data_IF_280754667722
#
_entry.id   IF_280754667722
#
_cell.length_a   1.000
_cell.length_b   1.000
_cell.length_c   1.000
_cell.angle_alpha   90.00
_cell.angle_beta   90.00
_cell.angle_gamma   90.00
#
_symmetry.space_group_name_H-M   'P 1'
#
loop_
_entity.id
_entity.type
_entity.pdbx_description
1 polymer ?
#
# COMPACT_ATOMS: atom_id res chain seq x y z
N UNK A 1 47.73 -3.32 -14.44
CA UNK A 1 47.13 -2.77 -15.91
C UNK A 1 46.32 -4.44 -16.03
N UNK A 2 45.27 -4.33 -15.99
CA UNK A 2 44.17 -5.19 -16.58
C UNK A 2 43.04 -4.31 -17.01
N UNK A 3 42.80 -4.64 -18.34
CA UNK A 3 41.97 -3.62 -19.45
C UNK A 3 40.85 -4.64 -19.29
N UNK A 4 39.44 -3.82 -19.05
CA UNK A 4 38.37 -4.42 -19.44
C UNK A 4 37.58 -4.44 -20.85
N UNK A 5 37.76 -5.40 -21.47
CA UNK A 5 37.15 -5.35 -22.93
C UNK A 5 35.43 -5.11 -22.30
N UNK A 6 34.38 -4.17 -23.29
CA UNK A 6 33.14 -4.20 -23.26
C UNK A 6 32.47 -4.83 -24.27
N UNK A 7 31.76 -6.09 -24.16
CA UNK A 7 31.04 -6.88 -25.31
C UNK A 7 29.31 -5.63 -25.47
N UNK A 8 29.67 -5.27 -26.26
CA UNK A 8 28.55 -4.43 -27.20
C UNK A 8 27.60 -5.23 -27.68
N UNK A 9 26.41 -5.53 -27.11
CA UNK A 9 25.38 -6.66 -28.02
C UNK A 9 24.40 -5.31 -28.87
N UNK A 10 24.47 -5.52 -30.45
CA UNK A 10 23.82 -4.57 -31.11
C UNK A 10 22.72 -5.84 -31.79
N UNK A 11 21.76 -5.17 -30.78
CA UNK A 11 19.78 -5.79 -31.61
C UNK A 11 19.74 -5.04 -33.36
N UNK A 12 19.92 -5.95 -34.48
CA UNK A 12 19.24 -5.71 -36.04
C UNK A 12 17.99 -5.98 -35.77
N UNK A 13 16.82 -5.29 -36.10
CA UNK A 13 15.96 -5.13 -36.42
C UNK A 13 16.04 -4.85 -38.21
N UNK A 14 15.99 -6.12 -38.97
CA UNK A 14 15.15 -5.77 -40.49
C UNK A 14 14.19 -5.78 -40.35
N UNK A 15 13.44 -4.72 -41.16
CA UNK A 15 11.82 -4.39 -41.77
C UNK A 15 11.93 -5.37 -43.27
N UNK A 16 10.70 -5.75 -43.66
CA UNK A 16 10.17 -5.93 -44.62
C UNK A 16 9.08 -6.86 -45.01
N UNK A 17 7.66 -6.20 -45.25
CA UNK A 17 7.11 -6.88 -46.37
C UNK A 17 5.68 -7.16 -45.91
N UNK A 18 4.57 -6.97 -46.23
CA UNK A 18 3.06 -7.78 -46.00
C UNK A 18 2.68 -7.80 -48.03
N UNK A 19 2.21 -8.90 -47.94
CA UNK A 19 1.18 -8.99 -49.25
C UNK A 19 0.18 -10.30 -49.23
N UNK A 20 -1.38 -9.78 -49.05
CA UNK A 20 -2.24 -10.96 -50.01
C UNK A 20 -2.74 -11.90 -49.61
N UNK A 21 -3.84 -11.82 -48.94
CA UNK A 21 -4.96 -13.01 -48.49
C UNK A 21 -6.45 -12.70 -49.23
N UNK A 22 -6.00 -13.16 -50.93
CA UNK A 22 -6.68 -14.34 -51.72
C UNK A 22 -8.41 -14.10 -51.47
N UNK A 23 -8.64 -13.46 -52.45
CA UNK A 23 -10.26 -13.28 -52.26
C UNK A 23 -10.56 -14.57 -53.52
N UNK A 24 -11.59 -15.26 -53.20
CA UNK A 24 -12.11 -16.65 -54.46
C UNK A 24 -13.15 -16.62 -54.08
N UNK A 25 -14.00 -16.19 -55.09
CA UNK A 25 -15.42 -17.06 -55.72
C UNK A 25 -16.39 -17.65 -55.07
N UNK A 26 -17.82 -17.39 -54.39
CA UNK A 26 -18.57 -17.77 -54.50
C UNK A 26 -19.60 -17.27 -55.50
N UNK A 27 -19.66 -17.85 -56.59
CA UNK A 27 -20.86 -17.32 -57.34
C UNK A 27 -22.26 -17.92 -57.33
N UNK A 28 -23.28 -17.62 -57.29
CA UNK A 28 -24.72 -18.17 -56.92
C UNK A 28 -25.97 -17.46 -57.62
N UNK A 29 -26.09 -17.93 -58.92
CA UNK A 29 -26.58 -17.21 -60.29
C UNK A 29 -28.40 -16.45 -59.68
N UNK A 30 -28.32 -15.99 -60.60
CA UNK A 30 -30.06 -15.15 -60.79
C UNK A 30 -31.32 -15.81 -60.88
N UNK A 31 -32.25 -14.91 -60.15
CA UNK A 31 -33.54 -14.78 -60.47
C UNK A 31 -34.26 -15.79 -61.02
N UNK A 32 -35.52 -16.61 -61.02
CA UNK A 32 -36.16 -16.84 -61.42
C UNK A 32 -37.56 -16.46 -60.80
N UNK A 33 -38.27 -15.43 -61.78
CA UNK A 33 -39.85 -15.14 -61.63
C UNK A 33 -40.96 -15.90 -61.15
N UNK A 34 -42.08 -16.27 -60.39
CA UNK A 34 -43.45 -16.41 -61.11
C UNK A 34 -44.10 -16.62 -59.75
N UNK A 35 -45.51 -16.18 -59.81
CA UNK A 35 -46.91 -16.92 -59.44
C UNK A 35 -47.39 -17.02 -58.04
N UNK A 36 -47.98 -15.63 -58.06
CA UNK A 36 -49.58 -15.33 -57.34
C UNK A 36 -50.18 -16.04 -56.25
N UNK A 37 -50.32 -16.09 -55.34
CA UNK A 37 -51.58 -15.82 -54.26
C UNK A 37 -52.30 -16.12 -53.57
N UNK A 38 -52.70 -15.70 -52.60
CA UNK A 38 -53.40 -15.91 -50.95
C UNK A 38 -52.95 -16.84 -50.13
N UNK A 39 -52.56 -16.28 -49.04
CA UNK A 39 -53.61 -16.87 -47.45
C UNK A 39 -52.69 -15.72 -46.70
N UNK A 40 -53.73 -15.20 -46.03
CA UNK A 40 -53.36 -13.88 -45.54
C UNK A 40 -52.36 -13.51 -44.55
N UNK A 41 -51.66 -12.43 -44.96
CA UNK A 41 -50.39 -11.82 -43.77
C UNK A 41 -51.26 -11.24 -42.88
N UNK A 42 -51.75 -11.82 -41.92
CA UNK A 42 -51.84 -11.58 -40.10
C UNK A 42 -50.69 -11.95 -39.23
N UNK A 43 -49.88 -11.25 -39.37
CA UNK A 43 -49.17 -10.87 -37.72
C UNK A 43 -48.25 -9.80 -38.38
N UNK A 44 -48.36 -8.81 -37.60
CA UNK A 44 -47.93 -7.46 -37.69
C UNK A 44 -46.60 -7.19 -37.05
N UNK A 45 -45.55 -7.03 -37.18
CA UNK A 45 -44.51 -6.62 -36.66
C UNK A 45 -43.60 -6.38 -37.95
N UNK A 46 -43.61 -5.08 -38.80
CA UNK A 46 -42.64 -4.69 -39.27
C UNK A 46 -41.89 -3.52 -38.77
N UNK A 47 -40.51 -3.83 -38.30
CA UNK A 47 -39.23 -2.86 -37.30
C UNK A 47 -39.44 -1.67 -38.62
N UNK A 48 -40.23 -0.82 -38.19
CA UNK A 48 -39.74 0.76 -38.40
C UNK A 48 -39.23 1.53 -37.08
N UNK A 49 -38.03 1.37 -37.03
CA UNK A 49 -37.58 2.13 -35.63
C UNK A 49 -37.43 1.68 -34.36
N UNK A 50 -37.10 -0.19 -34.26
CA UNK A 50 -37.48 -0.64 -32.98
C UNK A 50 -39.02 -1.24 -32.19
N UNK A 51 -39.80 -0.37 -32.04
CA UNK A 51 -41.36 -0.48 -31.60
C UNK A 51 -42.05 -1.27 -31.89
N UNK A 52 -42.48 -2.40 -31.32
CA UNK A 52 -43.22 -3.15 -32.11
C UNK A 52 -45.03 -2.68 -32.03
N UNK A 53 -45.66 -2.62 -33.17
CA UNK A 53 -47.02 -1.56 -33.45
C UNK A 53 -48.48 -2.44 -33.08
N UNK A 54 -49.46 -2.11 -32.43
CA UNK A 54 -49.81 -2.81 -32.69
C UNK A 54 -51.04 -3.34 -34.33
N UNK A 55 -51.53 -4.24 -34.31
CA UNK A 55 -52.43 -4.60 -35.21
C UNK A 55 -53.58 -3.88 -35.94
N UNK A 56 -53.84 -4.09 -37.15
CA UNK A 56 -55.06 -3.18 -37.73
C UNK A 56 -56.47 -3.26 -37.06
N UNK A 57 -56.74 -4.21 -36.10
CA UNK A 57 -57.73 -4.30 -35.14
C UNK A 57 -57.51 -3.37 -33.40
N UNK A 58 -56.13 -3.14 -33.55
CA UNK A 58 -55.64 -2.13 -32.45
C UNK A 58 -55.30 -3.63 -30.72
N UNK A 59 -54.82 -4.83 -31.25
CA UNK A 59 -54.18 -5.57 -30.62
C UNK A 59 -53.13 -5.94 -30.48
N UNK A 60 -52.34 -6.40 -29.30
CA UNK A 60 -51.10 -6.52 -29.28
C UNK A 60 -50.76 -7.97 -29.14
N UNK A 61 -49.82 -8.57 -29.62
CA UNK A 61 -49.20 -9.85 -29.61
C UNK A 61 -49.37 -10.21 -27.98
N UNK A 62 -49.46 -11.80 -28.10
CA UNK A 62 -49.40 -12.38 -26.82
C UNK A 62 -47.97 -11.99 -26.00
N UNK A 63 -48.88 -11.88 -24.59
CA UNK A 63 -47.49 -10.81 -23.60
C UNK A 63 -47.26 -9.23 -23.25
N UNK A 64 -47.74 -8.48 -24.86
CA UNK A 64 -47.53 -7.06 -24.46
C UNK A 64 -48.67 -6.73 -24.14
N UNK A 65 -48.62 -5.41 -23.63
CA UNK A 65 -49.41 -4.50 -23.15
C UNK A 65 -49.27 -3.40 -24.31
N UNK A 66 -51.18 -2.92 -24.49
CA UNK A 66 -51.05 -1.93 -25.32
C UNK A 66 -50.84 -0.60 -24.30
N UNK A 67 -49.80 0.04 -24.95
CA UNK A 67 -49.16 1.34 -24.26
C UNK A 67 -49.44 2.25 -25.45
N UNK A 68 -50.45 3.08 -25.54
CA UNK A 68 -50.95 3.53 -26.40
C UNK A 68 -51.12 3.26 -27.87
N UNK A 69 -49.62 4.05 -28.98
CA UNK A 69 -49.62 3.42 -30.50
C UNK A 69 -48.62 2.19 -30.43
N UNK A 70 -47.88 1.74 -29.36
CA UNK A 70 -47.23 0.62 -29.10
C UNK A 70 -47.23 -0.52 -28.07
N UNK A 71 -46.96 -1.93 -28.68
CA UNK A 71 -46.96 -2.76 -28.11
C UNK A 71 -45.90 -3.15 -27.10
N UNK A 72 -45.70 -2.92 -25.94
CA UNK A 72 -44.68 -2.76 -25.05
C UNK A 72 -44.57 -4.11 -23.76
N UNK A 73 -43.83 -4.74 -23.55
CA UNK A 73 -43.46 -6.00 -22.65
C UNK A 73 -43.24 -5.01 -20.73
N UNK A 74 -44.69 -4.93 -20.46
CA UNK A 74 -44.66 -4.20 -19.40
C UNK A 74 -43.71 -5.07 -18.29
N UNK A 75 -43.31 -6.54 -18.61
CA UNK A 75 -42.63 -7.16 -17.71
C UNK A 75 -40.94 -7.39 -17.50
N UNK A 76 -40.67 -7.01 -18.93
CA UNK A 76 -39.37 -7.09 -19.13
C UNK A 76 -38.86 -5.62 -19.54
N UNK A 77 -39.44 -4.47 -19.85
CA UNK A 77 -39.22 -3.28 -20.41
C UNK A 77 -38.90 -2.00 -19.33
N UNK A 78 -37.62 -1.44 -19.22
CA UNK A 78 -37.75 -0.67 -18.20
C UNK A 78 -38.27 0.89 -17.95
N UNK A 79 -38.72 0.92 -19.24
CA UNK A 79 -39.72 2.17 -19.64
C UNK A 79 -40.66 2.14 -19.33
N UNK A 80 -41.18 1.29 -19.00
CA UNK A 80 -42.97 0.80 -19.30
C UNK A 80 -43.42 -0.42 -18.03
N UNK A 81 -42.50 -0.73 -17.00
CA UNK A 81 -42.40 -2.13 -15.93
C UNK A 81 -43.50 -2.22 -15.15
N UNK A 82 -44.50 -2.52 -15.19
CA UNK A 82 -45.52 -2.86 -14.69
C UNK A 82 -46.43 -1.85 -14.78
N UNK A 83 -46.54 -1.45 -15.65
CA UNK A 83 -47.56 -0.12 -16.51
C UNK A 83 -46.89 0.11 -17.43
N UNK A 84 -48.12 1.14 -18.34
CA UNK A 84 -47.43 1.53 -19.41
C UNK A 84 -46.81 2.92 -19.16
N UNK A 85 -45.76 3.52 -19.26
CA UNK A 85 -45.15 4.86 -19.18
C UNK A 85 -44.47 5.27 -17.72
N UNK A 86 -44.81 3.53 -16.84
CA UNK A 86 -43.92 3.17 -15.62
C UNK A 86 -41.95 3.72 -15.62
N UNK A 87 -41.57 4.39 -15.93
CA UNK A 87 -39.97 4.62 -16.78
C UNK A 87 -39.49 3.90 -15.27
N UNK A 88 -38.45 3.00 -14.91
CA UNK A 88 -37.68 2.88 -13.72
C UNK A 88 -36.50 3.92 -13.58
N UNK A 89 -36.17 4.43 -12.78
CA UNK A 89 -34.92 5.22 -12.28
C UNK A 89 -34.39 4.68 -11.20
N UNK A 90 -33.39 4.54 -11.09
CA UNK A 90 -32.42 4.00 -9.85
C UNK A 90 -31.29 5.20 -10.15
N UNK A 91 -30.96 5.85 -9.11
CA UNK A 91 -29.57 6.74 -9.09
C UNK A 91 -28.64 5.63 -9.35
N UNK A 92 -27.56 6.51 -9.96
CA UNK A 92 -26.31 6.17 -10.47
C UNK A 92 -26.09 4.66 -11.30
N UNK A 93 -27.25 3.91 -11.52
CA UNK A 93 -27.98 2.75 -12.40
C UNK A 93 -28.24 2.88 -13.42
N UNK A 94 -27.57 1.45 -13.82
CA UNK A 94 -28.76 1.27 -15.38
C UNK A 94 -29.83 0.19 -14.87
N UNK A 95 -30.97 1.12 -14.77
CA UNK A 95 -32.43 0.52 -14.42
C UNK A 95 -32.94 -0.92 -15.61
N UNK A 96 -33.27 -1.71 -14.73
CA UNK A 96 -33.64 -3.16 -15.14
C UNK A 96 -35.43 -3.59 -15.09
N UNK A 97 -36.05 -4.13 -15.82
CA UNK A 97 -37.63 -4.48 -15.24
C UNK A 97 -37.52 -6.29 -15.02
N UNK A 98 -38.00 -6.65 -14.46
CA UNK A 98 -38.21 -8.23 -13.61
C UNK A 98 -39.86 -8.27 -13.41
N UNK A 99 -40.70 -8.98 -13.83
CA UNK A 99 -41.97 -9.72 -13.58
C UNK A 99 -42.62 -7.88 -13.42
N UNK A 100 -42.43 -6.91 -14.02
CA UNK A 100 -42.90 -5.74 -13.81
C UNK A 100 -42.65 -4.87 -12.56
N UNK A 101 -41.98 -4.98 -11.79
CA UNK A 101 -41.45 -4.83 -11.07
C UNK A 101 -39.65 -3.93 -11.13
N UNK A 102 -39.06 -2.94 -10.95
CA UNK A 102 -38.13 -1.98 -10.75
C UNK A 102 -37.12 -2.69 -10.40
N UNK A 103 -36.25 -3.13 -11.10
CA UNK A 103 -34.50 -4.02 -10.42
C UNK A 103 -33.85 -3.33 -10.75
N UNK A 104 -32.42 -3.81 -9.45
CA UNK A 104 -31.34 -2.80 -10.36
C UNK A 104 -30.25 -3.58 -11.65
N UNK A 105 -30.10 -3.43 -12.77
CA UNK A 105 -29.67 -3.65 -13.56
C UNK A 105 -28.16 -3.89 -13.19
N UNK A 106 -27.24 -2.95 -13.75
CA UNK A 106 -25.72 -2.84 -13.67
C UNK A 106 -25.46 -1.05 -13.02
N UNK A 107 -24.89 -0.76 -11.96
CA UNK A 107 -24.31 0.00 -11.20
C UNK A 107 -23.29 0.68 -12.88
N UNK A 108 -23.69 2.33 -12.85
CA UNK A 108 -22.84 2.99 -13.97
C UNK A 108 -21.25 3.05 -13.33
N UNK A 109 -20.92 3.17 -14.46
CA UNK A 109 -18.90 2.66 -14.22
C UNK A 109 -18.53 4.55 -13.13
N UNK A 110 -18.15 3.67 -12.31
CA UNK A 110 -17.90 4.76 -10.80
C UNK A 110 -18.55 5.06 -9.99
N UNK A 111 -19.77 3.67 -9.82
CA UNK A 111 -20.32 3.28 -8.70
C UNK A 111 -20.54 1.79 -8.53
N UNK A 112 -21.23 1.51 -6.86
CA UNK A 112 -21.42 0.45 -6.60
C UNK A 112 -22.27 0.38 -5.52
N UNK A 113 -23.24 -0.46 -5.49
CA UNK A 113 -23.88 -0.98 -4.22
C UNK A 113 -23.63 -1.26 -3.35
N UNK A 114 -24.02 -0.86 -2.35
CA UNK A 114 -23.14 -1.58 -1.16
C UNK A 114 -23.78 -2.13 0.38
N UNK A 115 -25.59 -1.38 0.02
CA UNK A 115 -26.55 -2.01 1.16
C UNK A 115 -27.61 -3.03 0.55
N UNK A 116 -27.49 -3.15 -1.00
CA UNK A 116 -28.87 -3.55 -2.13
C UNK A 116 -29.98 -3.08 -1.84
N UNK A 117 -29.74 -1.57 -1.57
CA UNK A 117 -31.10 -0.92 -1.39
C UNK A 117 -31.36 -0.09 -2.78
N UNK A 118 -32.54 -0.69 -3.21
CA UNK A 118 -33.02 -0.03 -4.52
C UNK A 118 -33.26 1.37 -4.49
N UNK A 119 -34.26 1.95 -3.44
CA UNK A 119 -34.18 3.53 -3.05
C UNK A 119 -32.87 4.72 -3.26
N UNK A 120 -32.14 3.83 -2.84
CA UNK A 120 -30.90 4.75 -2.90
C UNK A 120 -30.30 4.77 -4.24
N UNK A 121 -29.76 3.53 -4.56
CA UNK A 121 -29.57 2.78 -6.21
C UNK A 121 -28.06 2.57 -5.33
N UNK A 122 -27.37 3.07 -6.30
CA UNK A 122 -25.80 2.66 -6.49
C UNK A 122 -24.66 4.00 -5.72
N UNK A 123 -25.34 3.91 -4.43
CA UNK A 123 -24.74 4.92 -3.41
C UNK A 123 -23.75 4.90 -3.37
N UNK A 124 -22.22 4.34 -3.41
CA UNK A 124 -20.58 4.50 -3.59
C UNK A 124 -20.35 4.40 -4.54
N UNK A 125 -19.23 5.84 -4.61
CA UNK A 125 -18.61 6.14 -5.72
C UNK A 125 -17.47 4.79 -5.59
N UNK A 126 -16.95 4.09 -6.79
CA UNK A 126 -16.20 3.47 -6.84
C UNK A 126 -14.86 3.98 -7.42
N UNK A 127 -14.21 4.72 -6.68
CA UNK A 127 -13.12 5.55 -6.55
C UNK A 127 -12.16 4.76 -6.10
N UNK A 128 -12.30 3.85 -5.92
CA UNK A 128 -11.19 2.72 -5.94
C UNK A 128 -10.38 2.01 -6.94
N UNK A 129 -8.85 2.66 -6.52
CA UNK A 129 -8.10 2.14 -7.64
C UNK A 129 -7.22 1.15 -7.14
N UNK A 130 -6.91 0.02 -7.58
CA UNK A 130 -6.65 -1.28 -6.58
C UNK A 130 -5.01 -1.45 -6.89
N UNK A 131 -4.20 -1.38 -6.10
CA UNK A 131 -2.69 -1.20 -6.08
C UNK A 131 -2.52 0.69 -5.98
N UNK A 132 -3.54 1.20 -5.92
CA UNK A 132 -3.65 2.61 -5.72
C UNK A 132 -2.80 2.87 -4.17
N UNK A 133 -2.17 4.24 -4.14
CA UNK A 133 -2.00 4.58 -2.97
C UNK A 133 -2.85 4.71 -1.79
N UNK A 134 -2.96 4.21 -0.20
CA UNK A 134 -3.64 5.36 0.36
C UNK A 134 -2.71 5.19 2.00
N UNK A 135 -3.53 5.95 2.88
CA UNK A 135 -2.69 5.94 3.94
C UNK A 135 -2.81 5.10 5.17
N UNK A 136 -2.01 4.22 5.82
CA UNK A 136 -2.44 3.06 6.75
C UNK A 136 -3.23 3.74 7.86
N UNK A 137 -3.48 2.92 8.70
CA UNK A 137 -3.86 3.19 9.97
C UNK A 137 -2.94 4.38 11.34
N UNK A 138 -1.68 3.48 11.19
CA UNK A 138 -0.43 3.77 11.63
C UNK A 138 0.40 5.23 10.86
N UNK A 139 -0.10 5.01 9.54
CA UNK A 139 0.42 6.35 8.87
C UNK A 139 1.16 6.62 7.52
N UNK A 140 1.57 5.44 8.11
CA UNK A 140 2.49 4.83 6.86
C UNK A 140 1.72 4.66 5.08
N UNK A 141 2.49 4.85 4.06
CA UNK A 141 2.26 4.72 2.58
C UNK A 141 1.95 3.17 2.69
N UNK A 142 0.70 2.55 2.56
CA UNK A 142 -0.28 1.34 2.12
C UNK A 142 -0.62 1.33 0.71
N UNK A 143 -0.97 -0.30 -0.06
CA UNK A 143 -1.65 -0.27 -1.01
C UNK A 143 -2.99 -0.71 -0.99
N UNK A 144 -4.10 0.32 -2.06
CA UNK A 144 -5.30 0.12 -1.68
C UNK A 144 -5.55 -1.14 -2.19
N UNK A 145 -6.44 -2.06 -1.59
CA UNK A 145 -6.96 -3.27 -1.99
C UNK A 145 -8.76 -2.82 -2.49
N UNK A 146 -8.94 -3.80 -3.64
CA UNK A 146 -10.50 -3.63 -3.57
C UNK A 146 -10.99 -4.55 -3.91
N UNK A 147 -11.39 -5.42 -3.10
CA UNK A 147 -12.04 -6.68 -2.51
C UNK A 147 -13.53 -6.26 -1.82
N UNK A 148 -13.59 -5.33 -1.57
CA UNK A 148 -15.21 -4.81 -1.38
C UNK A 148 -15.12 -3.65 -1.92
N UNK A 149 -15.37 -2.92 -3.18
CA UNK A 149 -15.14 -1.34 -3.43
C UNK A 149 -16.59 -0.27 -2.49
N UNK A 150 -17.31 -1.28 -1.80
CA UNK A 150 -17.95 -0.86 -0.78
C UNK A 150 -16.96 -0.25 0.61
N UNK A 151 -15.93 -0.83 0.82
CA UNK A 151 -15.24 -0.80 2.14
C UNK A 151 -13.73 -1.16 1.45
N UNK A 152 -12.91 -0.38 0.71
CA UNK A 152 -11.78 -0.62 0.12
C UNK A 152 -10.96 -0.48 1.18
N UNK A 153 -9.92 -1.14 1.32
CA UNK A 153 -9.09 -1.22 2.75
C UNK A 153 -7.56 -0.86 2.17
N UNK A 154 -6.62 -0.50 3.15
CA UNK A 154 -5.41 -0.33 3.03
C UNK A 154 -4.48 -1.14 3.44
N UNK A 155 -4.15 -2.18 2.63
CA UNK A 155 -2.86 -3.58 3.15
C UNK A 155 -1.57 -2.19 3.26
N UNK A 156 -1.38 -2.75 4.76
CA UNK A 156 0.32 -1.70 4.97
C UNK A 156 1.18 -2.25 4.05
N UNK A 157 2.40 -2.06 3.94
CA UNK A 157 3.55 -2.14 3.53
C UNK A 157 4.39 -2.81 4.07
N UNK A 158 5.20 -3.76 4.43
CA UNK A 158 6.41 -4.70 4.86
C UNK A 158 6.98 -3.75 5.51
N UNK A 159 7.26 -4.09 7.28
CA UNK A 159 8.72 -3.33 7.94
C UNK A 159 9.54 -3.19 6.93
N UNK A 160 10.05 -1.36 6.99
CA UNK A 160 11.58 -1.37 6.62
C UNK A 160 12.60 -0.85 8.15
N UNK A 161 13.04 -0.56 7.57
CA UNK A 161 14.20 -0.34 8.76
C UNK A 161 14.43 1.44 8.94
N UNK A 162 13.74 1.70 9.44
CA UNK A 162 13.29 2.98 9.87
C UNK A 162 12.66 3.77 11.07
N UNK A 163 12.55 2.92 11.82
CA UNK A 163 12.35 2.76 13.44
C UNK A 163 10.74 3.63 13.21
N UNK A 164 9.74 2.63 12.25
CA UNK A 164 8.50 3.22 12.55
C UNK A 164 7.67 1.72 12.06
N UNK A 165 6.44 1.04 12.81
CA UNK A 165 5.45 0.16 12.55
C UNK A 165 4.99 0.70 11.38
N UNK A 166 5.24 -0.15 10.33
CA UNK A 166 4.71 0.15 8.83
C UNK A 166 4.02 -0.86 8.75
N UNK A 167 4.19 -1.61 9.17
CA UNK A 167 2.81 -2.73 8.39
C UNK A 167 1.42 -2.73 9.72
N UNK A 168 1.85 -1.86 10.91
CA UNK A 168 0.52 -1.47 11.57
C UNK A 168 0.36 -2.49 12.36
N UNK A 169 0.96 -3.31 12.58
CA UNK A 169 0.76 -4.45 13.63
C UNK A 169 0.89 -4.40 15.14
N UNK A 170 1.51 -3.04 15.45
CA UNK A 170 1.85 -2.50 16.82
C UNK A 170 3.27 -2.68 16.87
N UNK A 171 4.08 -3.70 16.34
CA UNK A 171 5.13 -4.37 16.96
C UNK A 171 6.48 -3.65 16.10
N UNK A 172 6.93 -2.91 15.70
CA UNK A 172 8.23 -2.39 15.60
C UNK A 172 9.32 -3.45 15.98
N UNK A 173 9.41 -4.00 16.71
CA UNK A 173 10.05 -5.29 16.70
C UNK A 173 10.61 -6.01 15.61
N UNK A 174 9.98 -6.51 15.13
CA UNK A 174 9.68 -7.35 13.77
C UNK A 174 11.13 -6.37 12.71
N UNK A 175 11.22 -5.20 12.53
CA UNK A 175 12.16 -4.22 12.16
C UNK A 175 13.58 -4.39 12.56
N UNK A 176 13.82 -4.96 14.06
CA UNK A 176 15.17 -5.72 14.71
C UNK A 176 15.93 -6.40 14.00
N UNK A 177 14.74 -7.70 13.83
CA UNK A 177 14.68 -8.97 13.12
C UNK A 177 15.37 -8.43 11.95
N UNK A 178 15.59 -7.79 10.98
CA UNK A 178 15.73 -7.00 9.60
C UNK A 178 17.45 -7.19 9.38
N UNK A 179 17.67 -8.09 8.57
CA UNK A 179 19.22 -8.60 8.61
C UNK A 179 19.77 -7.04 7.91
N UNK A 180 20.90 -6.18 9.08
CA UNK A 180 21.72 -5.47 9.00
C UNK A 180 21.05 -4.41 9.80
N UNK A 181 19.38 -4.12 10.09
CA UNK A 181 19.31 -2.75 10.43
C UNK A 181 19.58 -2.39 11.54
N UNK A 182 19.64 -2.87 12.71
CA UNK A 182 20.39 -2.24 14.10
C UNK A 182 21.51 -3.70 13.56
N UNK A 183 22.62 -2.40 14.47
CA UNK A 183 24.14 -3.21 14.68
C UNK A 183 24.16 -2.96 16.39
N UNK A 184 24.77 -4.12 16.73
CA UNK A 184 25.38 -4.33 18.42
C UNK A 184 26.69 -3.08 18.58
N UNK A 185 26.40 -2.79 19.44
CA UNK A 185 27.34 -1.81 20.55
C UNK A 185 27.85 -3.05 21.49
N UNK A 186 29.10 -3.05 21.48
CA UNK A 186 29.88 -3.82 22.89
C UNK A 186 30.10 -2.85 23.91
N UNK A 187 30.01 -3.35 24.79
CA UNK A 187 30.49 -2.73 26.12
C UNK A 187 32.08 -3.20 27.15
N UNK A 188 33.06 -2.47 26.57
CA UNK A 188 34.51 -2.85 27.05
C UNK A 188 34.39 -1.71 28.87
N UNK A 189 35.47 -2.19 29.26
CA UNK A 189 36.10 -1.68 31.29
C UNK A 189 37.53 -1.77 30.92
N UNK A 190 37.92 -0.77 31.29
CA UNK A 190 39.77 -0.95 31.39
C UNK A 190 39.97 0.60 32.02
N UNK A 191 40.59 1.36 31.68
CA UNK A 191 40.89 3.09 32.18
C UNK A 191 39.47 3.89 32.01
N UNK A 192 38.57 3.20 31.53
CA UNK A 192 37.20 3.65 31.68
C UNK A 192 36.54 2.62 31.05
N UNK A 193 34.92 3.10 30.88
CA UNK A 193 34.14 2.45 30.19
C UNK A 193 34.57 2.53 28.76
N UNK A 194 34.18 1.70 27.37
CA UNK A 194 34.26 1.95 25.93
C UNK A 194 33.33 1.02 25.00
N UNK A 195 32.22 1.70 24.73
CA UNK A 195 31.35 1.24 23.61
C UNK A 195 31.76 1.57 22.08
N UNK A 196 31.49 0.10 21.74
CA UNK A 196 31.78 -0.02 20.20
C UNK A 196 31.10 -1.28 18.63
N UNK A 197 31.18 -0.69 17.81
CA UNK A 197 30.38 -1.30 17.12
C UNK A 197 31.47 -2.59 16.79
N UNK A 198 33.17 -2.13 16.59
CA UNK A 198 33.60 -3.34 16.47
C UNK A 198 34.41 -3.88 17.80
N UNK A 199 33.83 -5.25 17.90
CA UNK A 199 34.32 -5.55 19.09
C UNK A 199 35.91 -5.42 20.11
N UNK A 200 36.68 -5.27 18.89
CA UNK A 200 38.37 -5.31 18.67
C UNK A 200 38.56 -4.17 19.81
N UNK A 201 37.95 -3.24 19.55
CA UNK A 201 37.82 -1.80 20.26
C UNK A 201 37.84 -2.20 21.68
N UNK A 202 36.83 -2.58 21.76
CA UNK A 202 36.37 -3.21 23.54
C UNK A 202 37.86 -4.36 24.18
N UNK A 203 38.14 -4.63 23.39
CA UNK A 203 39.21 -5.94 23.88
C UNK A 203 40.97 -5.82 23.97
N UNK A 204 41.23 -4.77 23.57
CA UNK A 204 42.60 -4.27 22.94
C UNK A 204 43.00 -2.88 23.86
N UNK A 205 43.86 -2.51 23.94
CA UNK A 205 44.29 -1.41 24.50
C UNK A 205 43.99 -0.87 25.75
N UNK A 206 44.01 -2.09 26.60
CA UNK A 206 43.94 -2.19 28.47
C UNK A 206 42.28 -2.22 28.70
N UNK A 207 41.45 -2.48 27.03
CA UNK A 207 39.86 -2.98 27.53
C UNK A 207 39.92 -4.25 27.71
N UNK A 208 38.70 -4.49 28.45
CA UNK A 208 38.46 -6.14 28.31
C UNK A 208 36.60 -6.01 28.16
N UNK A 209 36.18 -6.61 27.18
CA UNK A 209 34.68 -6.37 26.84
C UNK A 209 34.12 -7.19 28.14
N UNK A 210 32.88 -6.48 28.80
CA UNK A 210 32.34 -6.76 29.68
C UNK A 210 30.68 -7.42 28.85
N UNK A 211 30.84 -7.18 28.20
CA UNK A 211 29.27 -7.69 27.39
C UNK A 211 29.43 -6.90 26.20
N UNK A 212 29.32 -8.15 25.13
CA UNK A 212 29.02 -7.81 23.17
C UNK A 212 27.35 -7.50 23.15
N UNK A 213 27.48 -6.74 22.39
CA UNK A 213 25.96 -6.43 22.06
C UNK A 213 24.85 -6.07 23.18
N UNK A 214 25.58 -5.50 23.77
CA UNK A 214 24.79 -4.74 24.96
C UNK A 214 23.90 -4.12 24.73
N UNK A 215 23.85 -3.03 23.56
CA UNK A 215 23.00 -2.52 23.02
C UNK A 215 22.53 -2.71 21.50
N UNK A 216 21.97 -2.05 21.09
CA UNK A 216 22.14 -1.95 19.54
C UNK A 216 21.17 -0.57 19.18
N UNK A 217 21.70 0.19 17.99
CA UNK A 217 21.61 0.93 17.49
C UNK A 217 21.40 0.85 15.94
N UNK A 218 20.40 1.38 15.14
CA UNK A 218 19.85 1.84 13.88
C UNK A 218 21.14 1.69 12.87
N UNK A 219 21.61 1.15 11.89
CA UNK A 219 23.04 0.95 10.84
C UNK A 219 22.78 2.27 10.11
N UNK A 220 21.28 3.23 9.77
CA UNK A 220 20.97 4.12 8.68
C UNK A 220 20.06 5.03 9.57
N UNK A 221 20.27 6.50 8.71
CA UNK A 221 19.10 7.56 9.38
C UNK A 221 18.00 7.35 8.95
N UNK A 222 17.22 7.43 10.07
CA UNK A 222 15.82 7.56 9.95
C UNK A 222 14.96 8.87 10.76
N UNK A 223 13.80 8.97 10.13
CA UNK A 223 12.51 9.91 10.57
C UNK A 223 12.95 10.04 12.25
N UNK A 224 12.84 10.94 13.16
CA UNK A 224 13.07 10.79 14.37
C UNK A 224 14.35 10.10 15.29
N UNK A 225 15.14 9.53 14.44
CA UNK A 225 16.24 9.21 14.71
C UNK A 225 18.11 10.09 14.73
N UNK A 226 18.64 10.13 15.83
CA UNK A 226 19.78 10.73 15.90
C UNK A 226 21.23 10.36 15.74
N UNK A 227 22.47 10.61 15.37
CA UNK A 227 23.39 10.30 14.87
C UNK A 227 24.32 9.96 16.59
N UNK A 228 24.32 8.77 16.82
CA UNK A 228 25.29 8.21 18.10
C UNK A 228 26.77 8.41 17.19
N UNK A 229 27.57 9.11 18.47
CA UNK A 229 29.27 9.07 18.67
C UNK A 229 29.87 8.90 19.49
N UNK A 230 30.87 8.06 19.43
CA UNK A 230 31.84 7.86 19.98
C UNK A 230 32.89 9.00 19.90
N UNK A 231 33.32 9.51 20.95
CA UNK A 231 34.67 10.68 21.19
C UNK A 231 35.79 10.26 21.88
N UNK A 232 36.96 10.74 21.70
CA UNK A 232 37.88 10.71 22.56
C UNK A 232 38.49 11.76 23.13
N UNK A 233 38.19 11.59 24.40
CA UNK A 233 38.89 13.52 25.42
C UNK A 233 40.37 13.35 25.39
N UNK A 234 40.40 14.20 25.64
CA UNK A 234 41.39 14.71 25.63
C UNK A 234 42.82 13.90 26.95
N UNK A 235 41.73 13.17 27.56
CA UNK A 235 42.51 12.33 28.74
C UNK A 235 42.73 11.16 28.23
N UNK A 236 42.48 10.99 27.22
CA UNK A 236 42.34 9.14 27.07
C UNK A 236 41.05 8.49 26.70
N UNK A 237 39.96 9.29 27.38
CA UNK A 237 38.68 8.46 27.62
C UNK A 237 38.03 8.57 26.68
N UNK A 238 36.91 7.64 26.30
CA UNK A 238 36.21 7.67 25.59
C UNK A 238 34.68 8.13 26.12
N UNK A 239 33.73 8.87 25.53
CA UNK A 239 32.40 8.69 25.54
C UNK A 239 31.45 9.12 24.65
N UNK A 240 30.19 8.91 25.10
CA UNK A 240 29.19 8.88 23.76
C UNK A 240 28.33 10.21 23.59
N UNK A 241 27.90 10.88 22.33
CA UNK A 241 27.12 12.10 22.34
C UNK A 241 26.28 11.70 20.94
N UNK A 242 25.32 12.84 21.20
CA UNK A 242 24.36 13.24 19.47
C UNK A 242 25.23 14.48 18.80
N UNK A 243 26.04 14.75 19.34
CA UNK A 243 26.88 16.19 18.41
C UNK A 243 27.60 15.78 17.76
N UNK A 244 27.39 15.91 16.48
CA UNK A 244 28.36 15.60 15.29
C UNK A 244 29.43 16.09 15.68
N UNK A 245 29.97 17.23 16.38
CA UNK A 245 31.21 17.87 16.72
C UNK A 245 31.62 17.17 17.90
N UNK A 246 31.07 16.54 18.58
CA UNK A 246 31.86 15.71 19.52
C UNK A 246 32.08 16.54 20.66
N UNK A 247 31.23 17.52 21.21
CA UNK A 247 31.27 18.34 21.93
C UNK A 247 32.82 18.98 22.05
N UNK A 248 33.21 19.44 21.15
CA UNK A 248 34.75 19.90 20.77
C UNK A 248 35.95 19.28 20.99
N UNK A 249 35.39 17.68 21.21
CA UNK A 249 36.44 16.75 21.18
C UNK A 249 36.88 16.00 19.83
N UNK A 250 37.60 15.09 19.74
CA UNK A 250 38.04 13.69 18.65
C UNK A 250 37.12 12.72 18.61
N UNK A 251 36.67 13.40 17.46
CA UNK A 251 35.47 12.23 16.86
C UNK A 251 36.97 10.24 16.71
N UNK A 252 36.13 9.19 17.15
CA UNK A 252 36.23 8.70 17.10
C UNK A 252 35.77 7.75 16.00
N UNK A 253 34.49 7.41 16.36
CA UNK A 253 33.81 6.18 15.56
C UNK A 253 32.17 6.99 15.95
N UNK A 254 31.54 6.98 14.11
CA UNK A 254 30.44 6.81 14.26
C UNK A 254 29.58 5.87 14.42
N UNK A 255 28.76 5.49 15.42
CA UNK A 255 28.05 4.50 16.08
C UNK A 255 26.94 3.49 15.23
N UNK A 256 26.25 4.75 14.91
CA UNK A 256 24.64 4.51 14.43
C UNK A 256 23.91 5.33 14.88
N UNK A 257 22.30 5.29 14.77
CA UNK A 257 21.65 6.04 15.53
C UNK A 257 20.93 5.46 16.50
N UNK A 258 20.22 6.72 17.25
CA UNK A 258 19.59 6.30 18.01
C UNK A 258 17.91 7.45 18.29
N UNK A 259 16.94 6.17 18.65
CA UNK A 259 15.86 7.52 18.91
C UNK A 259 15.85 8.28 20.03
N UNK A 260 15.11 9.36 19.67
CA UNK A 260 14.91 10.25 20.77
C UNK A 260 13.68 10.59 21.67
N UNK A 261 12.73 9.39 21.31
CA UNK A 261 11.68 8.95 21.86
C UNK A 261 12.06 7.78 22.10
N UNK A 262 10.74 6.56 23.07
CA UNK A 262 10.60 5.55 23.11
C UNK A 262 10.28 4.59 22.04
N UNK A 263 9.97 5.32 20.98
CA UNK A 263 9.41 4.56 19.91
C UNK A 263 9.76 2.86 19.78
N UNK A 264 9.68 2.38 18.97
CA UNK A 264 9.13 0.73 18.77
C UNK A 264 10.28 -0.05 19.62
N UNK A 265 10.03 0.27 20.83
CA UNK A 265 10.38 -0.80 22.15
C UNK A 265 11.46 0.32 22.91
N UNK A 266 12.06 1.07 22.55
CA UNK A 266 13.31 1.91 22.94
C UNK A 266 13.31 1.80 24.48
N UNK A 267 14.83 1.78 24.63
CA UNK A 267 14.84 1.78 26.04
C UNK A 267 16.18 2.64 26.07
N UNK A 268 16.00 3.47 27.36
CA UNK A 268 16.46 4.74 27.69
C UNK A 268 18.51 4.52 27.84
N UNK A 269 19.08 5.20 27.18
CA UNK A 269 20.67 4.79 27.72
C UNK A 269 20.84 5.74 28.17
N UNK A 270 21.18 5.75 29.66
CA UNK A 270 21.33 6.67 30.70
C UNK A 270 23.04 6.93 30.19
N UNK A 271 23.20 8.43 30.34
CA UNK A 271 24.73 9.17 30.09
C UNK A 271 24.68 9.67 32.05
N UNK A 272 26.05 8.88 32.11
CA UNK A 272 26.87 9.09 33.25
C UNK A 272 28.03 9.64 33.52
N UNK A 273 28.32 10.23 34.51
CA UNK A 273 29.40 11.06 34.67
C UNK A 273 29.92 11.21 35.73
N UNK A 274 31.46 11.05 36.37
CA UNK A 274 32.33 11.11 37.35
C UNK A 274 33.98 11.77 36.98
N UNK A 275 34.14 12.43 37.56
CA UNK A 275 36.02 12.94 36.99
C UNK A 275 35.99 12.65 35.89
N UNK A 276 35.65 12.86 34.70
CA UNK A 276 36.16 12.95 33.74
C UNK A 276 35.44 11.69 32.77
N UNK A 277 35.56 10.69 33.58
CA UNK A 277 35.09 9.44 32.96
C UNK A 277 33.39 9.47 32.83
N UNK A 278 33.07 8.67 31.88
CA UNK A 278 31.38 8.64 30.90
C UNK A 278 30.95 7.58 31.20
N UNK A 279 29.70 6.71 31.80
CA UNK A 279 29.58 5.34 32.04
C UNK A 279 27.93 5.65 31.34
N UNK A 280 27.60 4.69 30.64
CA UNK A 280 26.59 4.18 29.89
C UNK A 280 25.85 2.78 30.34
N UNK A 281 24.48 2.87 30.59
CA UNK A 281 23.28 1.38 31.03
C UNK A 281 22.08 2.14 30.43
N UNK A 282 22.01 0.94 29.83
CA UNK A 282 20.35 1.20 29.73
C UNK A 282 19.47 0.66 30.72
N UNK A 283 19.96 0.01 32.04
CA UNK A 283 19.53 -0.27 33.10
C UNK A 283 19.29 0.39 34.47
N UNK A 284 17.70 1.00 34.81
CA UNK A 284 18.02 2.38 35.67
C UNK A 284 18.45 1.55 37.20
N UNK A 285 18.77 -0.03 37.35
CA UNK A 285 19.00 -0.50 38.31
C UNK A 285 20.87 -0.22 38.14
N UNK A 286 21.67 -0.47 37.70
CA UNK A 286 22.95 -0.10 37.48
C UNK A 286 22.87 1.08 37.50
N UNK A 287 22.39 2.29 36.46
CA UNK A 287 22.20 3.78 36.79
C UNK A 287 22.13 4.04 38.51
N UNK A 288 21.30 3.77 38.93
CA UNK A 288 20.90 4.35 40.72
C UNK A 288 22.00 3.60 41.69
N UNK A 289 22.73 2.65 41.36
CA UNK A 289 23.60 1.67 41.80
C UNK A 289 25.09 2.78 41.52
N UNK A 290 25.29 3.52 40.36
CA UNK A 290 26.56 3.79 40.07
C UNK A 290 26.34 5.28 40.76
N UNK A 291 25.12 6.00 41.05
CA UNK A 291 25.02 7.33 42.29
C UNK A 291 25.32 6.71 42.94
N UNK A 292 24.72 5.95 43.58
CA UNK A 292 24.72 5.58 44.95
C UNK A 292 26.36 4.92 45.78
N UNK A 293 26.60 4.33 44.97
CA UNK A 293 27.78 3.24 45.26
C UNK A 293 29.21 3.98 44.69
N UNK A 294 29.14 4.63 43.47
CA UNK A 294 30.24 5.29 42.42
C UNK A 294 30.09 6.59 42.46
N UNK A 295 29.15 7.00 42.67
CA UNK A 295 29.33 8.87 43.20
C UNK A 295 29.31 9.43 42.01
N UNK A 296 28.63 8.59 40.78
CA UNK A 296 28.02 9.21 38.97
C UNK A 296 26.95 10.08 39.26
N UNK A 297 26.99 10.90 38.43
CA UNK A 297 26.10 12.01 38.63
C UNK A 297 25.24 11.23 36.95
N UNK A 298 23.78 11.59 36.83
CA UNK A 298 23.07 11.19 35.89
C UNK A 298 22.98 12.64 35.02
N UNK A 299 23.87 12.92 33.89
CA UNK A 299 24.01 14.04 33.07
C UNK A 299 22.14 13.93 32.44
N UNK A 300 22.16 12.95 31.79
CA UNK A 300 20.76 12.64 30.72
C UNK A 300 20.78 11.82 30.12
N UNK A 301 19.62 11.57 29.82
CA UNK A 301 19.06 10.25 29.26
C UNK A 301 19.73 10.37 27.70
N UNK A 302 20.47 10.11 27.57
CA UNK A 302 21.43 10.24 25.94
C UNK A 302 20.27 10.09 24.53
N UNK A 303 19.57 9.19 24.51
CA UNK A 303 18.66 8.65 23.66
C UNK A 303 17.97 7.30 24.27
N UNK A 304 17.46 6.65 22.93
CA UNK A 304 16.63 5.12 22.86
C UNK A 304 17.55 4.59 21.85
N UNK A 305 17.98 3.36 22.74
CA UNK A 305 18.51 2.22 21.84
C UNK A 305 17.49 1.14 22.36
N UNK A 306 17.97 -0.05 21.47
CA UNK A 306 17.44 -1.45 21.18
C UNK A 306 17.96 -2.39 21.66
#
# INVERSE_FOLDING_TARGET
>A
MLRLIPLVLVFACAGGGGTDTDRRDARVPDAADGGRVDAGDRDGGRRDGGAIVPDDAGNCPSGLTRCGGACVDTDTEPTSCGACGRTCVITNAEPSCAAGECTLGTCRDGFADCDGNLANGCEATDSCVAGGSCTTICGTMGTQTCADRCAPTCAPPAELCNARDDDCDGDCAAEGSLPGCRAGVHRGSGPGHVYSRDVNVTRTNGYTTETENYFYVYAGPGEGLAGLYRCLKGNGLFFLTLDPGCEGQTLAEMMGFVARDARCGGTPLFRMYRDGNHFYTTSAAERDGAITTYGYTLESTLGYVW
#
